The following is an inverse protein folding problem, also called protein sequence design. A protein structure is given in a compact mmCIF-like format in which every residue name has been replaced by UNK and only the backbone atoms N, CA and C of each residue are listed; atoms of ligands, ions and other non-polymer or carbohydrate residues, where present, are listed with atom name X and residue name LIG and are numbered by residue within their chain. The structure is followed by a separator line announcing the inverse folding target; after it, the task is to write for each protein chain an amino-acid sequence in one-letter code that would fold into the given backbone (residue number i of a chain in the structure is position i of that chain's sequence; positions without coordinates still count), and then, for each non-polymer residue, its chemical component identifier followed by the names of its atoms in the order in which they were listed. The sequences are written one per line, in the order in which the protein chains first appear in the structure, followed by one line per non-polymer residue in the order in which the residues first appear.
data_IF_888077704766
#
_entry.id   IF_888077704766
#
_cell.length_a   1.000
_cell.length_b   1.000
_cell.length_c   1.000
_cell.angle_alpha   90.00
_cell.angle_beta   90.00
_cell.angle_gamma   90.00
#
_symmetry.space_group_name_H-M   'P 1'
#
loop_
_entity.id
_entity.type
_entity.pdbx_description
1 polymer ?
#
# COMPACT_ATOMS: atom_id res chain seq x y z
N UNK A 1 7.71 0.91 -5.21
CA UNK A 1 9.05 0.39 -5.69
C UNK A 1 9.96 1.76 -4.99
N UNK A 2 9.15 2.68 -4.27
CA UNK A 2 9.80 3.60 -3.34
C UNK A 2 9.57 3.40 -2.20
N UNK A 3 9.99 4.29 -1.16
CA UNK A 3 9.36 4.32 -0.01
C UNK A 3 9.01 2.83 0.75
N UNK A 4 7.67 3.13 1.66
CA UNK A 4 6.96 1.97 2.29
C UNK A 4 7.52 0.65 1.43
N UNK A 5 6.81 0.59 0.36
CA UNK A 5 6.66 -0.39 -0.91
C UNK A 5 8.05 -1.04 -0.82
N UNK A 6 9.17 -0.08 -1.21
CA UNK A 6 10.12 -0.63 -1.69
C UNK A 6 10.57 -1.23 0.03
N UNK A 7 10.70 -0.83 0.66
CA UNK A 7 11.09 -1.75 2.29
C UNK A 7 10.52 -2.68 2.66
N UNK A 8 9.20 -2.52 2.21
CA UNK A 8 8.49 -3.41 2.54
C UNK A 8 8.58 -5.13 1.73
N UNK A 9 8.82 -4.73 0.63
CA UNK A 9 9.40 -5.47 -0.22
C UNK A 9 10.89 -6.06 0.32
N UNK A 10 11.71 -5.77 0.65
CA UNK A 10 13.16 -5.85 0.92
C UNK A 10 12.59 -6.65 2.46
N UNK A 11 11.90 -6.25 3.21
CA UNK A 11 11.56 -6.98 4.83
C UNK A 11 11.41 -8.33 4.27
N UNK A 12 10.55 -8.42 3.24
CA UNK A 12 9.35 -9.70 2.98
C UNK A 12 10.11 -10.55 2.43
N UNK A 13 10.97 -10.23 1.72
CA UNK A 13 12.42 -10.83 0.88
C UNK A 13 13.21 -11.76 1.82
N UNK A 14 13.47 -10.92 2.95
CA UNK A 14 14.70 -11.22 3.87
C UNK A 14 13.77 -12.24 4.84
N UNK A 15 12.85 -12.33 4.86
CA UNK A 15 11.94 -13.86 5.86
C UNK A 15 11.62 -14.46 5.39
N UNK A 16 12.35 -14.71 3.37
CA UNK A 16 12.24 -15.71 2.65
C UNK A 16 10.89 -15.49 1.80
N UNK A 17 10.26 -14.61 1.31
CA UNK A 17 9.11 -14.73 0.53
C UNK A 17 9.58 -14.38 -0.53
N UNK A 18 8.81 -14.93 -1.96
CA UNK A 18 8.96 -14.90 -3.18
C UNK A 18 8.43 -13.42 -3.70
N UNK A 19 9.04 -12.13 -4.47
CA UNK A 19 8.54 -10.93 -4.55
C UNK A 19 8.01 -10.98 -5.94
N UNK A 20 6.51 -9.99 -5.67
CA UNK A 20 6.17 -9.55 -7.32
C UNK A 20 5.94 -8.11 -6.71
N UNK A 21 7.25 -7.10 -7.48
CA UNK A 21 7.02 -5.84 -7.30
C UNK A 21 6.31 -5.25 -8.51
N UNK A 22 5.37 -4.62 -8.42
CA UNK A 22 4.49 -3.47 -9.48
C UNK A 22 4.35 -2.83 -9.26
N UNK A 23 5.02 -1.81 -10.57
CA UNK A 23 5.00 -0.11 -10.30
C UNK A 23 5.08 0.43 -11.54
N UNK A 24 5.26 2.12 -12.09
CA UNK A 24 5.34 2.61 -12.79
C UNK A 24 6.94 2.68 -13.21
N UNK A 25 7.81 2.74 -12.75
CA UNK A 25 8.78 2.93 -12.81
C UNK A 25 9.49 2.04 -12.68
N UNK A 26 10.43 2.01 -14.11
CA UNK A 26 11.58 0.74 -14.69
C UNK A 26 12.29 0.82 -13.91
N UNK A 27 13.36 2.14 -13.60
CA UNK A 27 14.65 2.15 -13.04
C UNK A 27 14.52 1.69 -11.65
N UNK A 28 13.18 1.87 -10.77
CA UNK A 28 13.14 1.78 -9.57
C UNK A 28 12.93 0.22 -9.20
N UNK A 29 12.39 -0.62 -9.94
CA UNK A 29 11.78 -1.62 -10.20
C UNK A 29 13.20 -2.77 -10.73
N UNK A 30 14.41 -1.90 -11.33
CA UNK A 30 15.12 -2.56 -11.86
C UNK A 30 16.43 -2.61 -10.53
N UNK A 31 16.21 -1.39 -9.89
CA UNK A 31 17.15 -1.32 -8.86
C UNK A 31 16.63 -1.92 -7.36
N UNK A 32 15.36 -2.14 -7.61
CA UNK A 32 15.22 -3.34 -6.65
C UNK A 32 15.17 -4.45 -6.73
N UNK A 33 15.09 -4.74 -8.25
CA UNK A 33 15.65 -6.60 -9.16
C UNK A 33 16.81 -6.70 -8.42
N UNK A 34 18.38 -5.88 -8.83
CA UNK A 34 19.64 -5.83 -8.27
C UNK A 34 19.75 -5.88 -7.09
N UNK A 35 19.24 -5.20 -5.99
CA UNK A 35 19.34 -5.45 -4.49
C UNK A 35 18.72 -6.62 -4.15
N UNK A 36 17.48 -7.15 -3.91
CA UNK A 36 17.12 -8.81 -3.78
C UNK A 36 17.82 -9.86 -4.45
N UNK A 37 18.22 -9.50 -5.81
CA UNK A 37 19.19 -10.66 -6.62
C UNK A 37 18.41 -11.68 -7.25
N UNK A 38 17.63 -12.75 -5.78
CA UNK A 38 16.57 -13.55 -6.44
C UNK A 38 15.56 -13.45 -5.67
N UNK A 39 14.51 -14.94 -6.11
CA UNK A 39 13.07 -14.20 -5.58
C UNK A 39 11.99 -13.04 -5.56
N UNK A 40 12.88 -12.38 -7.33
CA UNK A 40 12.10 -11.38 -7.44
C UNK A 40 11.56 -11.48 -8.71
N UNK A 41 10.38 -10.86 -9.54
CA UNK A 41 9.74 -10.59 -10.29
C UNK A 41 9.31 -9.36 -10.35
N UNK A 42 9.55 -8.04 -11.38
CA UNK A 42 9.02 -7.14 -11.57
C UNK A 42 8.01 -6.61 -12.70
N UNK A 43 7.05 -6.10 -12.81
CA UNK A 43 6.13 -5.90 -13.45
C UNK A 43 6.07 -4.18 -13.53
N UNK A 44 6.16 -3.68 -14.49
CA UNK A 44 6.13 -2.36 -15.32
C UNK A 44 4.12 -2.21 -15.52
N UNK A 45 3.84 -1.84 -14.58
CA UNK A 45 2.37 -1.20 -14.62
C UNK A 45 2.25 0.22 -13.51
N UNK A 46 1.34 0.79 -14.24
CA UNK A 46 0.26 1.84 -13.47
C UNK A 46 -0.91 0.56 -12.76
N UNK A 47 -1.14 1.25 -11.53
CA UNK A 47 -2.05 0.50 -10.61
C UNK A 47 -3.61 1.13 -11.70
N UNK A 48 -3.98 1.90 -12.08
CA UNK A 48 -5.01 2.31 -12.68
C UNK A 48 -5.50 1.79 -14.03
N UNK A 49 -4.15 1.14 -14.62
CA UNK A 49 -4.53 -0.01 -15.82
C UNK A 49 -4.81 -0.77 -15.49
N UNK A 50 -6.11 -1.36 -15.36
CA UNK A 50 -6.91 -2.78 -15.05
C UNK A 50 -6.32 -3.62 -15.79
N UNK A 51 -6.56 -3.91 -17.49
CA UNK A 51 -6.66 -4.97 -18.27
C UNK A 51 -5.18 -5.28 -18.02
N UNK A 52 -4.14 -4.53 -17.93
CA UNK A 52 -2.44 -4.44 -17.39
C UNK A 52 -2.18 -5.67 -16.26
N UNK A 53 -3.20 -4.55 -15.16
CA UNK A 53 -3.03 -5.18 -14.08
C UNK A 53 -3.34 -6.97 -13.73
N UNK A 54 -4.84 -7.10 -14.66
CA UNK A 54 -5.39 -8.59 -14.85
C UNK A 54 -4.54 -9.42 -15.85
N UNK A 55 -4.17 -8.93 -16.56
CA UNK A 55 -3.02 -9.70 -17.44
C UNK A 55 -1.85 -10.09 -16.77
N UNK A 56 -1.04 -9.14 -15.99
CA UNK A 56 0.01 -9.73 -15.18
C UNK A 56 -0.65 -10.63 -13.66
N UNK A 57 -1.51 -10.45 -13.33
CA UNK A 57 -1.68 -10.91 -12.15
C UNK A 57 -2.56 -12.56 -12.50
N UNK A 58 -3.04 -12.78 -13.88
CA UNK A 58 -3.28 -14.19 -14.54
C UNK A 58 -2.06 -14.80 -14.91
N UNK A 59 -1.10 -14.13 -15.56
CA UNK A 59 0.56 -15.08 -15.03
C UNK A 59 0.91 -15.30 -14.06
N UNK A 60 0.37 -14.71 -12.89
CA UNK A 60 1.16 -15.48 -11.83
C UNK A 60 0.69 -16.63 -11.21
N UNK A 61 1.55 -17.56 -10.71
CA UNK A 61 1.51 -19.07 -10.47
C UNK A 61 0.48 -19.14 -9.13
N UNK A 62 1.41 -18.52 -8.15
CA UNK A 62 0.11 -18.78 -6.57
C UNK A 62 0.38 -17.16 -6.41
N UNK A 63 -0.30 -16.60 -5.58
CA UNK A 63 0.05 -15.45 -4.15
C UNK A 63 -0.60 -16.10 -3.26
N UNK A 64 0.31 -15.71 -2.17
CA UNK A 64 0.00 -16.00 -0.58
C UNK A 64 -0.39 -14.39 0.03
N UNK A 65 0.11 -13.88 -0.18
CA UNK A 65 0.31 -12.46 0.19
C UNK A 65 -0.14 -11.21 -0.63
N UNK A 66 -0.87 -10.35 -0.38
CA UNK A 66 -1.07 -9.21 -0.94
C UNK A 66 -0.69 -7.62 -0.41
N UNK A 67 0.14 -7.24 -0.95
CA UNK A 67 0.31 -6.11 -0.12
C UNK A 67 -0.16 -4.32 -0.92
N UNK A 68 -1.29 -4.10 -1.06
CA UNK A 68 -2.00 -2.77 -1.08
C UNK A 68 -1.06 -1.63 -0.57
N UNK A 69 0.42 -0.94 -1.72
CA UNK A 69 1.05 -0.09 -0.59
C UNK A 69 0.61 1.53 -2.22
N UNK A 70 0.12 1.17 -3.08
CA UNK A 70 0.21 2.16 -4.12
C UNK A 70 -0.78 3.19 -3.58
N UNK A 71 -0.45 4.46 -3.86
CA UNK A 71 -1.10 5.63 -3.07
C UNK A 71 -0.52 6.57 -3.27
N UNK A 72 -1.44 8.06 -3.02
CA UNK A 72 -1.01 9.33 -3.49
C UNK A 72 -1.74 10.15 -2.34
N UNK A 73 -1.13 11.57 -2.45
CA UNK A 73 -1.68 12.77 -1.26
C UNK A 73 -1.45 13.71 -2.46
N UNK A 74 -2.92 14.65 -2.37
CA UNK A 74 -2.65 16.10 -3.08
C UNK A 74 -3.58 16.92 -2.16
N UNK A 75 -3.06 17.43 -1.08
CA UNK A 75 -2.95 18.74 -0.30
C UNK A 75 -3.83 19.59 -0.33
N UNK A 76 -5.06 20.00 -0.39
CA UNK A 76 -6.05 21.18 -1.16
C UNK A 76 -7.00 21.63 -0.07
N UNK A 77 -7.31 23.16 0.37
CA UNK A 77 -8.24 23.36 1.39
C UNK A 77 -9.50 23.08 0.45
N UNK A 78 -10.52 22.49 1.68
CA UNK A 78 -11.22 21.50 0.89
C UNK A 78 -12.30 22.26 -0.47
N UNK A 79 -12.32 23.69 -0.54
CA UNK A 79 -13.16 24.58 -1.23
C UNK A 79 -12.41 24.93 -2.63
N UNK A 80 -11.28 24.36 -2.62
CA UNK A 80 -10.29 24.02 -3.81
C UNK A 80 -9.63 23.49 -4.49
N UNK A 81 -10.68 21.87 -3.94
CA UNK A 81 -10.11 20.68 -4.26
C UNK A 81 -10.68 20.95 -6.00
N UNK A 82 -9.54 20.05 -6.54
CA UNK A 82 -9.98 20.50 -8.19
C UNK A 82 -10.37 19.09 -8.73
N UNK A 83 -11.38 18.62 -9.11
CA UNK A 83 -12.13 18.01 -9.78
C UNK A 83 -11.05 16.26 -10.33
N UNK A 84 -10.25 17.14 -10.76
CA UNK A 84 -8.79 16.33 -11.31
C UNK A 84 -7.95 15.26 -10.22
N UNK A 85 -8.04 16.33 -8.83
CA UNK A 85 -7.30 15.72 -7.87
C UNK A 85 -8.27 14.85 -7.10
N UNK A 86 -9.37 14.85 -6.81
CA UNK A 86 -10.39 13.75 -7.00
C UNK A 86 -10.53 13.01 -7.50
N UNK A 87 -10.65 13.14 -8.48
CA UNK A 87 -10.46 11.30 -9.30
C UNK A 87 -8.97 11.03 -9.33
N UNK A 88 -8.19 11.45 -8.95
CA UNK A 88 -7.01 11.00 -9.45
C UNK A 88 -6.40 10.18 -7.59
N UNK A 89 -7.00 10.97 -6.51
CA UNK A 89 -7.19 9.81 -5.15
C UNK A 89 -8.17 9.27 -5.21
N UNK A 90 -9.22 9.11 -5.66
CA UNK A 90 -10.61 8.15 -5.80
C UNK A 90 -9.61 7.16 -6.79
N UNK A 91 -9.16 7.11 -7.99
CA UNK A 91 -8.69 6.13 -8.91
C UNK A 91 -7.44 5.19 -8.35
N UNK A 92 -6.40 5.86 -7.55
CA UNK A 92 -5.35 5.47 -6.92
C UNK A 92 -5.49 4.66 -5.69
N UNK A 93 -6.03 5.44 -4.62
CA UNK A 93 -6.09 5.38 -3.30
C UNK A 93 -7.12 3.83 -2.86
N UNK A 94 -8.07 4.47 -3.77
CA UNK A 94 -9.50 3.65 -3.42
C UNK A 94 -9.48 2.25 -4.58
N UNK A 95 -10.38 2.75 -6.27
CA UNK A 95 -10.58 1.76 -6.59
C UNK A 95 -9.56 0.60 -7.73
N UNK A 96 -8.05 1.67 -7.82
CA UNK A 96 -6.91 0.50 -7.73
C UNK A 96 -6.88 -0.46 -6.63
N UNK A 97 -6.57 0.06 -5.02
CA UNK A 97 -6.77 -1.25 -4.62
C UNK A 97 -7.97 -2.09 -4.14
N UNK A 98 -9.12 -1.71 -4.33
CA UNK A 98 -10.10 -2.72 -4.53
C UNK A 98 -10.07 -3.66 -6.00
N UNK A 99 -10.02 -3.13 -6.81
CA UNK A 99 -9.51 -3.71 -7.99
C UNK A 99 -8.30 -5.41 -8.39
N UNK A 100 -6.86 -4.85 -7.38
CA UNK A 100 -6.51 -5.69 -7.11
C UNK A 100 -5.72 -6.88 -6.19
N UNK A 101 -6.76 -6.10 -5.04
CA UNK A 101 -7.38 -6.78 -3.82
C UNK A 101 -8.15 -7.73 -4.90
N UNK A 102 -9.61 -7.42 -5.56
CA UNK A 102 -10.32 -8.50 -6.01
C UNK A 102 -9.74 -9.73 -7.12
N UNK A 103 -8.51 -9.24 -7.89
CA UNK A 103 -8.06 -9.63 -8.74
C UNK A 103 -7.24 -11.36 -7.80
N UNK A 104 -6.71 -10.76 -6.61
CA UNK A 104 -5.03 -10.98 -5.93
C UNK A 104 -6.23 -12.42 -5.51
N UNK A 105 -7.41 -11.49 -5.06
CA UNK A 105 -8.32 -12.87 -4.13
C UNK A 105 -8.93 -13.94 -4.84
N UNK A 106 -9.30 -13.76 -6.42
CA UNK A 106 -9.36 -14.56 -7.81
C UNK A 106 -8.15 -15.95 -7.30
N UNK A 107 -6.87 -15.28 -7.69
CA UNK A 107 -5.76 -15.74 -7.73
C UNK A 107 -5.35 -16.82 -6.30
N UNK A 108 -5.74 -16.44 -5.36
CA UNK A 108 -5.39 -17.04 -4.25
C UNK A 108 -6.56 -18.03 -3.62
N UNK A 109 -7.47 -17.98 -4.41
CA UNK A 109 -8.73 -18.79 -4.09
C UNK A 109 -8.12 -20.15 -5.27
N UNK A 110 -7.80 -19.84 -6.33
CA UNK A 110 -7.59 -21.31 -7.12
C UNK A 110 -6.59 -22.37 -6.46
N UNK A 111 -5.87 -21.81 -5.28
CA UNK A 111 -5.50 -23.10 -5.16
C UNK A 111 -6.23 -23.98 -4.08
N UNK A 112 -6.25 -25.09 -4.47
CA UNK A 112 -7.07 -26.55 -3.94
C UNK A 112 -7.21 -26.14 -2.07
N UNK A 113 -6.07 -26.03 -2.09
CA UNK A 113 -6.05 -26.53 -0.37
C UNK A 113 -5.74 -25.26 0.25
N UNK A 114 -6.17 -24.13 -0.42
CA UNK A 114 -5.98 -22.27 0.26
C UNK A 114 -6.65 -22.52 1.46
N UNK A 115 -7.77 -22.94 1.78
CA UNK A 115 -8.73 -23.08 2.78
C UNK A 115 -7.39 -23.62 4.20
N UNK A 116 -6.56 -24.17 3.97
CA UNK A 116 -5.84 -25.67 4.93
C UNK A 116 -4.67 -24.23 4.86
N UNK A 117 -4.08 -23.46 4.09
CA UNK A 117 -2.55 -22.64 3.87
C UNK A 117 -3.14 -21.34 4.62
N UNK A 118 -4.25 -20.96 3.93
CA UNK A 118 -4.37 -19.47 4.39
C UNK A 118 -3.58 -18.63 3.53
N UNK A 119 -3.93 -17.20 3.83
CA UNK A 119 -3.88 -16.26 2.99
C UNK A 119 -3.52 -14.75 3.61
N UNK A 120 -3.04 -13.95 3.44
CA UNK A 120 -2.62 -12.65 3.71
C UNK A 120 -2.94 -11.48 3.27
N UNK A 121 -3.50 -10.39 3.23
CA UNK A 121 -4.11 -9.19 2.39
C UNK A 121 -3.67 -7.85 3.52
N UNK A 122 -2.67 -7.30 2.79
CA UNK A 122 -2.28 -5.94 3.45
C UNK A 122 -2.57 -4.99 3.08
N UNK A 123 -3.48 -3.97 3.20
CA UNK A 123 -4.05 -2.56 2.37
C UNK A 123 -2.97 -1.40 3.47
N UNK A 124 -2.39 -0.64 2.65
CA UNK A 124 -1.33 0.33 3.48
C UNK A 124 -2.22 1.76 3.13
N UNK A 125 -2.62 2.00 4.53
CA UNK A 125 -3.77 2.80 5.07
C UNK A 125 -3.20 4.35 5.16
N UNK A 126 -3.21 4.75 6.31
CA UNK A 126 -3.05 6.09 6.82
C UNK A 126 -3.58 6.49 8.37
N UNK A 127 -3.30 7.15 9.10
CA UNK A 127 -3.57 7.74 10.78
C UNK A 127 -4.79 8.69 9.95
N UNK A 128 -4.69 9.13 8.54
CA UNK A 128 -5.94 9.89 7.80
C UNK A 128 -6.99 8.84 7.16
N UNK A 129 -7.13 7.19 7.69
CA UNK A 129 -7.97 6.44 7.79
C UNK A 129 -8.75 6.40 8.96
N UNK A 130 -8.26 6.95 9.98
CA UNK A 130 -9.33 7.10 11.36
C UNK A 130 -9.41 8.69 12.32
N UNK A 131 -8.56 9.87 11.84
CA UNK A 131 -8.88 10.55 11.80
C UNK A 131 -8.71 11.80 10.77
N UNK A 132 -9.14 12.88 11.02
CA UNK A 132 -8.91 14.11 10.05
C UNK A 132 -7.37 15.05 9.94
N UNK A 133 -7.67 15.67 9.34
CA UNK A 133 -6.42 16.72 9.41
C UNK A 133 -6.73 17.79 8.05
N UNK A 134 -5.90 19.41 8.41
CA UNK A 134 -6.35 20.15 7.43
C UNK A 134 -5.65 20.05 6.02
N UNK A 135 -6.53 20.16 4.89
CA UNK A 135 -6.24 20.24 3.48
C UNK A 135 -6.23 18.62 3.15
N UNK A 136 -6.95 17.68 3.74
CA UNK A 136 -6.54 15.97 3.59
C UNK A 136 -8.03 15.53 3.36
N UNK A 137 -9.28 16.38 2.91
CA UNK A 137 -10.82 16.18 2.82
C UNK A 137 -11.12 14.76 2.17
N UNK A 138 -10.58 14.73 0.97
CA UNK A 138 -10.14 13.61 -0.30
C UNK A 138 -9.61 12.36 0.19
N UNK A 139 -8.20 13.09 0.85
CA UNK A 139 -7.34 11.84 1.14
C UNK A 139 -7.73 11.24 2.33
N UNK A 140 -8.47 12.03 3.20
CA UNK A 140 -8.69 11.23 4.56
C UNK A 140 -10.44 10.20 4.37
N UNK A 141 -11.22 10.80 3.12
CA UNK A 141 -12.34 9.84 2.55
C UNK A 141 -11.71 8.63 1.54
N UNK A 142 -10.77 9.35 1.26
CA UNK A 142 -10.10 7.37 0.15
C UNK A 142 -9.31 6.86 1.58
N UNK A 143 -8.41 7.44 2.62
CA UNK A 143 -8.20 6.13 3.54
C UNK A 143 -9.10 5.98 4.73
N UNK A 144 -10.32 6.29 5.17
CA UNK A 144 -11.48 5.89 5.60
C UNK A 144 -11.76 4.58 4.37
N UNK A 145 -11.73 4.91 3.29
CA UNK A 145 -12.45 3.87 2.33
C UNK A 145 -11.67 2.76 1.82
N UNK A 146 -10.45 2.51 2.94
CA UNK A 146 -9.53 1.87 2.82
C UNK A 146 -10.08 0.64 4.03
N UNK A 147 -10.20 1.44 5.30
CA UNK A 147 -10.63 0.60 6.26
C UNK A 147 -11.87 0.10 6.42
N UNK A 148 -12.55 0.71 5.69
CA UNK A 148 -14.27 0.26 5.34
C UNK A 148 -13.48 -1.41 4.44
N UNK A 149 -12.91 -0.94 3.12
CA UNK A 149 -12.66 -2.10 2.37
C UNK A 149 -11.91 -3.58 3.13
N UNK A 150 -11.09 -2.95 4.35
CA UNK A 150 -10.66 -3.83 4.87
C UNK A 150 -11.04 -4.80 5.95
N UNK A 151 -12.08 -4.20 6.65
CA UNK A 151 -13.26 -4.72 7.37
C UNK A 151 -13.71 -5.40 6.49
N UNK A 152 -14.73 -5.25 5.38
CA UNK A 152 -15.87 -5.61 4.71
C UNK A 152 -14.89 -7.17 4.02
N UNK A 153 -13.87 -6.98 3.69
CA UNK A 153 -12.82 -8.23 2.95
C UNK A 153 -12.60 -8.99 4.12
N UNK A 154 -12.26 -8.53 5.29
CA UNK A 154 -11.94 -9.33 6.48
C UNK A 154 -13.47 -10.31 6.76
N UNK A 155 -14.36 -10.19 6.58
CA UNK A 155 -15.67 -10.67 7.19
C UNK A 155 -15.89 -11.79 5.87
N UNK A 156 -15.41 -11.01 4.68
CA UNK A 156 -16.25 -11.77 3.52
C UNK A 156 -15.13 -13.33 3.20
N UNK A 157 -13.55 -13.19 3.64
CA UNK A 157 -12.84 -13.90 3.17
C UNK A 157 -12.21 -14.73 4.62
N UNK A 158 -13.19 -14.58 5.75
CA UNK A 158 -12.84 -15.72 6.67
C UNK A 158 -12.89 -16.75 6.31
N UNK A 159 -14.15 -17.31 5.59
CA UNK A 159 -14.26 -18.54 5.40
C UNK A 159 -12.97 -19.14 4.47
N UNK A 160 -13.02 -18.75 3.67
CA UNK A 160 -11.22 -18.98 2.92
C UNK A 160 -9.93 -19.38 3.67
N UNK A 161 -9.88 -19.03 5.02
CA UNK A 161 -8.55 -18.22 5.39
C UNK A 161 -8.10 -17.47 4.87
N UNK A 162 -8.38 -16.48 4.86
CA UNK A 162 -7.77 -15.50 4.24
C UNK A 162 -7.62 -14.18 5.17
N UNK A 163 -7.00 -13.89 5.88
CA UNK A 163 -6.87 -12.44 7.05
C UNK A 163 -6.45 -11.17 6.13
N UNK A 164 -7.45 -9.92 6.16
CA UNK A 164 -7.19 -8.76 5.65
C UNK A 164 -6.93 -7.98 6.84
N UNK A 165 -5.52 -7.10 6.87
CA UNK A 165 -5.30 -5.80 7.47
C UNK A 165 -5.43 -4.54 7.35
N UNK A 166 -5.18 -3.94 8.00
CA UNK A 166 -4.41 -2.46 7.64
C UNK A 166 -3.24 -2.00 8.18
N UNK A 167 -2.44 -1.74 8.01
CA UNK A 167 -1.72 -0.39 8.55
C UNK A 167 -1.80 1.37 8.38
N UNK A 168 -1.84 1.73 9.32
CA UNK A 168 -2.15 2.93 9.25
C UNK A 168 -0.95 4.00 9.59
N UNK A 169 -0.06 4.29 8.69
CA UNK A 169 1.48 5.02 9.38
C UNK A 169 0.82 6.77 9.45
N UNK A 170 1.66 7.12 10.21
CA UNK A 170 1.75 8.50 10.44
C UNK A 170 2.80 9.27 9.52
N UNK A 171 3.70 10.14 10.16
CA UNK A 171 4.57 10.53 9.06
C UNK A 171 5.75 9.42 9.08
N UNK A 172 5.97 9.28 7.71
CA UNK A 172 6.90 8.46 7.38
C UNK A 172 7.89 8.75 6.43
N UNK A 173 9.44 9.11 7.11
CA UNK A 173 10.45 9.71 6.43
C UNK A 173 11.02 8.74 4.77
N UNK A 174 9.74 8.61 4.12
CA UNK A 174 9.92 8.45 2.73
C UNK A 174 10.57 9.97 1.39
N UNK A 175 10.99 8.73 0.28
CA UNK A 175 11.89 10.24 -0.69
C UNK A 175 10.74 11.09 -0.88
N UNK A 176 9.45 10.81 -0.75
CA UNK A 176 8.27 12.11 -1.11
C UNK A 176 8.17 12.94 0.19
N UNK A 177 8.10 12.32 1.68
CA UNK A 177 8.27 13.02 2.63
C UNK A 177 9.15 14.03 3.31
N UNK A 178 10.61 13.53 2.34
CA UNK A 178 11.81 14.52 2.89
C UNK A 178 11.55 15.66 2.49
N UNK A 179 11.09 16.10 1.30
CA UNK A 179 10.53 17.34 0.95
C UNK A 179 10.31 17.83 1.97
N UNK A 180 8.69 17.83 2.44
CA UNK A 180 7.94 18.66 3.68
C UNK A 180 8.62 18.34 5.05
N UNK A 181 9.58 17.56 5.21
CA UNK A 181 10.09 17.44 6.80
C UNK A 181 11.54 17.91 6.87
N UNK A 182 11.79 18.87 5.47
CA UNK A 182 13.09 19.72 5.21
C UNK A 182 12.42 21.21 5.43
N UNK A 183 11.42 21.53 5.83
CA UNK A 183 10.71 22.78 6.25
C UNK A 183 10.81 22.12 7.30
N UNK A 184 11.13 23.44 8.43
CA UNK A 184 11.13 23.22 10.02
C UNK A 184 10.11 23.38 10.76
N UNK A 185 9.56 24.01 10.61
CA UNK A 185 7.49 24.62 10.69
C UNK A 185 6.84 23.23 10.90
N UNK A 186 7.11 22.52 9.35
CA UNK A 186 6.06 21.48 8.94
C UNK A 186 6.83 19.81 10.21
N UNK A 187 8.02 20.14 9.97
CA UNK A 187 8.57 18.82 10.97
C UNK A 187 8.32 19.06 12.54
N UNK A 188 8.89 20.22 12.75
CA UNK A 188 7.81 20.32 14.35
C UNK A 188 6.50 20.21 14.91
N UNK A 189 5.57 20.56 13.59
CA UNK A 189 4.28 20.37 13.95
C UNK A 189 3.83 18.88 13.31
N UNK A 190 4.33 17.87 13.07
CA UNK A 190 4.79 16.68 12.88
C UNK A 190 5.52 15.99 13.92
N UNK A 191 5.95 16.33 14.93
CA UNK A 191 7.14 16.02 15.91
C UNK A 191 6.00 15.76 16.97
N UNK A 192 5.52 17.19 17.29
CA UNK A 192 4.66 17.81 18.64
C UNK A 192 3.09 16.70 18.46
N UNK A 193 2.97 16.17 17.20
CA UNK A 193 1.78 15.08 16.97
C UNK A 193 2.42 13.66 17.12
N UNK A 194 3.60 13.58 17.34
CA UNK A 194 3.69 11.79 17.45
C UNK A 194 4.53 11.90 18.76
N UNK A 195 3.68 11.16 19.83
CA UNK A 195 4.23 11.54 21.11
C UNK A 195 5.47 10.37 21.02
N UNK A 196 6.08 9.83 20.49
CA UNK A 196 7.37 8.83 20.59
C UNK A 196 8.23 9.76 19.91
N UNK A 197 8.16 11.45 19.79
CA UNK A 197 9.01 12.38 19.75
C UNK A 197 9.66 12.04 18.22
N UNK A 198 9.65 10.77 17.26
CA UNK A 198 10.51 11.20 16.40
C UNK A 198 9.50 10.08 15.23
N UNK A 199 10.20 11.25 13.87
CA UNK A 199 8.92 10.35 12.37
C UNK A 199 9.48 9.17 12.44
N UNK A 200 8.53 7.80 12.33
CA UNK A 200 8.91 6.78 11.50
C UNK A 200 9.94 6.56 10.32
N UNK A 201 9.94 5.77 10.63
CA UNK A 201 11.11 5.16 9.15
C UNK A 201 10.37 4.13 8.47
N UNK A 202 11.05 3.96 6.95
CA UNK A 202 10.17 3.17 6.47
C UNK A 202 10.28 1.64 6.68
N UNK A 203 11.25 1.21 7.72
CA UNK A 203 11.61 0.04 7.89
C UNK A 203 10.24 -0.17 8.89
N UNK A 204 9.63 0.68 10.08
CA UNK A 204 9.30 0.48 10.95
C UNK A 204 7.49 0.37 10.37
N UNK A 205 7.26 0.75 9.17
CA UNK A 205 6.21 0.25 8.62
C UNK A 205 6.05 -1.18 8.11
N UNK A 206 7.38 -1.49 7.19
CA UNK A 206 7.79 -2.57 6.71
C UNK A 206 7.79 -4.28 7.67
N UNK A 207 8.15 -3.69 9.08
CA UNK A 207 8.32 -4.74 10.01
C UNK A 207 6.69 -4.88 10.51
N UNK A 208 5.89 -3.92 10.75
CA UNK A 208 4.08 -4.42 10.70
C UNK A 208 3.78 -5.01 9.95
N UNK A 209 3.84 -4.13 8.30
CA UNK A 209 3.43 -5.25 7.69
C UNK A 209 3.82 -6.93 7.60
N UNK A 210 5.26 -6.86 7.53
CA UNK A 210 5.99 -7.91 7.43
C UNK A 210 5.23 -9.03 8.80
N UNK A 211 4.82 -8.54 9.64
CA UNK A 211 4.34 -9.90 10.72
C UNK A 211 2.37 -9.94 10.61
N UNK A 212 2.39 -8.72 9.29
CA UNK A 212 0.60 -9.29 9.66
C UNK A 212 0.15 -10.41 8.55
#
# INVERSE_FOLDING_TARGET
TKGIGRSTAIALHQVGASIIAIGRNKNELQSLKKKLKTRIQSIECDVNDYEKINKAINKIKKIDVLVNNAGTNLPEPFLKVKKSSLETLLNVNTKAAFNIAKLCTKKMLELKNRKKIGGSIINTSSMFGLVAGPNRTVYSMTKFGIEGLTKGMAVDLAKFNIRVNSVCPTFVATPRAKKYLANKKFKRYALNNIPLGRIATESDVATAIAYL
#
